data_IF_615898374768
#
_entry.id   IF_615898374768
#
_cell.length_a   1.000
_cell.length_b   1.000
_cell.length_c   1.000
_cell.angle_alpha   90.00
_cell.angle_beta   90.00
_cell.angle_gamma   90.00
#
_symmetry.space_group_name_H-M   'P 1'
#
loop_
_entity.id
_entity.type
_entity.pdbx_description
1 polymer ?
#
# COMPACT_ATOMS: atom_id res chain seq x y z
N UNK A 1 15.86 -31.50 66.69
CA UNK A 1 13.84 -31.91 66.60
C UNK A 1 13.37 -30.68 65.93
N UNK A 2 12.53 -30.87 65.00
CA UNK A 2 12.48 -31.74 63.98
C UNK A 2 12.17 -30.46 61.93
N UNK A 3 12.72 -31.35 61.26
CA UNK A 3 12.16 -29.75 59.99
C UNK A 3 10.91 -30.78 59.29
N UNK A 4 10.59 -29.84 59.10
CA UNK A 4 9.55 -30.56 57.55
C UNK A 4 8.78 -28.94 56.79
N UNK A 5 9.83 -28.52 55.62
CA UNK A 5 9.61 -28.70 54.96
C UNK A 5 8.22 -29.09 53.74
N UNK A 6 7.34 -27.82 54.05
CA UNK A 6 6.24 -28.41 52.83
C UNK A 6 6.92 -27.73 51.78
N UNK A 7 7.09 -28.33 50.08
CA UNK A 7 7.42 -28.07 49.20
C UNK A 7 6.34 -27.30 48.59
N UNK A 8 6.70 -25.60 48.15
CA UNK A 8 6.15 -25.33 46.49
C UNK A 8 6.22 -25.44 45.86
N UNK A 9 5.20 -26.92 44.94
CA UNK A 9 4.66 -27.26 43.58
C UNK A 9 4.40 -25.97 42.76
N UNK A 10 5.91 -25.64 42.09
CA UNK A 10 5.94 -24.52 41.07
C UNK A 10 5.78 -25.72 40.45
N UNK A 11 4.90 -25.74 39.60
CA UNK A 11 4.56 -26.61 38.59
C UNK A 11 5.46 -25.82 36.98
N UNK A 12 6.32 -26.30 36.57
CA UNK A 12 7.15 -26.02 35.26
C UNK A 12 6.21 -26.37 34.36
N UNK A 13 5.80 -25.46 33.40
CA UNK A 13 5.12 -25.55 32.27
C UNK A 13 6.28 -25.84 31.63
N UNK A 14 6.54 -27.39 30.75
CA UNK A 14 7.06 -27.89 30.49
C UNK A 14 6.97 -27.70 28.75
N UNK A 15 7.93 -26.33 28.64
CA UNK A 15 7.79 -26.31 27.49
C UNK A 15 8.46 -27.31 25.86
N UNK A 16 7.85 -27.81 25.87
CA UNK A 16 7.87 -29.12 24.53
C UNK A 16 6.29 -29.64 23.87
N UNK A 17 5.83 -28.72 24.14
CA UNK A 17 4.70 -28.72 22.73
C UNK A 17 5.70 -28.18 21.17
N UNK A 18 5.38 -29.18 20.11
CA UNK A 18 5.91 -29.21 19.06
C UNK A 18 5.15 -28.16 18.39
N UNK A 19 5.33 -26.83 18.38
CA UNK A 19 4.33 -25.32 17.53
C UNK A 19 3.91 -26.16 16.24
N UNK A 20 3.35 -26.98 15.96
CA UNK A 20 3.14 -26.55 14.18
C UNK A 20 3.03 -25.46 13.77
N UNK A 21 4.16 -26.02 13.13
CA UNK A 21 5.25 -25.03 12.03
C UNK A 21 3.89 -24.99 10.75
N UNK A 22 3.39 -24.21 10.86
CA UNK A 22 2.05 -23.31 9.59
C UNK A 22 3.21 -23.25 8.16
N UNK A 23 2.77 -23.87 7.45
CA UNK A 23 3.10 -24.18 5.90
C UNK A 23 3.43 -22.98 6.02
N UNK A 24 4.62 -22.86 4.17
CA UNK A 24 4.73 -21.53 3.79
C UNK A 24 3.49 -21.23 2.80
N UNK A 25 2.71 -21.94 2.39
CA UNK A 25 1.41 -21.80 1.83
C UNK A 25 0.15 -21.10 2.67
N UNK A 26 0.04 -21.72 3.61
CA UNK A 26 -0.87 -20.40 5.09
C UNK A 26 0.00 -19.53 5.37
N UNK A 27 1.23 -19.40 5.58
CA UNK A 27 1.82 -17.93 5.89
C UNK A 27 1.66 -17.25 4.88
N UNK A 28 1.68 -17.52 3.17
CA UNK A 28 1.35 -16.55 1.97
C UNK A 28 0.00 -16.13 2.05
N UNK A 29 -0.55 -17.18 2.27
CA UNK A 29 -1.95 -16.58 2.07
C UNK A 29 -2.53 -15.64 3.49
N UNK A 30 -2.31 -15.73 4.52
CA UNK A 30 -2.25 -14.95 5.58
C UNK A 30 -1.59 -13.43 5.59
N UNK A 31 -0.30 -13.60 4.79
CA UNK A 31 0.24 -12.34 3.92
C UNK A 31 -0.67 -11.57 2.76
N UNK A 32 -0.82 -12.05 2.49
CA UNK A 32 -2.52 -11.88 1.39
C UNK A 32 -3.09 -10.53 1.69
N UNK A 33 -2.50 -9.21 1.93
CA UNK A 33 -3.90 -8.39 1.94
C UNK A 33 -4.74 -8.83 1.80
N UNK A 34 -6.08 -9.25 1.45
CA UNK A 34 -7.73 -9.56 1.03
C UNK A 34 -7.83 -7.97 0.89
N UNK A 35 -7.35 -6.97 0.98
CA UNK A 35 -8.06 -5.27 0.69
C UNK A 35 -7.95 -4.93 -0.12
N UNK A 36 -8.56 -4.25 -1.02
CA UNK A 36 -8.54 -3.27 -2.39
C UNK A 36 -7.47 -2.48 -1.78
N UNK A 37 -6.57 -2.24 -2.46
CA UNK A 37 -5.50 -1.24 -2.07
C UNK A 37 -5.70 0.00 -2.51
N UNK A 38 -5.55 1.08 -1.43
CA UNK A 38 -5.85 2.59 -1.96
C UNK A 38 -4.49 2.93 -2.92
N UNK A 39 -5.17 3.53 -3.97
CA UNK A 39 -4.02 3.76 -5.05
C UNK A 39 -2.76 4.67 -4.57
N UNK A 40 -3.01 5.42 -3.99
CA UNK A 40 -1.94 6.57 -3.18
C UNK A 40 -1.35 6.39 -1.78
N UNK A 41 -1.70 5.29 -1.39
CA UNK A 41 -1.68 5.04 0.76
C UNK A 41 -1.14 3.33 0.44
N UNK A 42 -1.51 2.60 -0.23
CA UNK A 42 -1.07 1.26 0.00
C UNK A 42 -0.72 0.56 -1.05
N UNK A 43 -0.27 1.34 -2.58
CA UNK A 43 0.95 0.96 -3.28
C UNK A 43 1.73 1.74 -2.62
N UNK A 44 2.73 0.80 -2.83
CA UNK A 44 4.74 0.90 -2.53
C UNK A 44 5.04 1.84 -3.86
N UNK A 45 5.66 3.45 -3.46
CA UNK A 45 6.82 3.89 -4.83
C UNK A 45 7.49 2.71 -5.33
N UNK A 46 8.12 1.90 -5.06
CA UNK A 46 8.91 0.60 -5.69
C UNK A 46 10.69 0.54 -5.07
N UNK A 47 11.22 -0.36 -5.15
CA UNK A 47 12.11 -0.59 -4.47
C UNK A 47 13.40 0.16 -5.66
N UNK A 48 12.96 1.07 -6.33
CA UNK A 48 14.21 1.44 -6.95
C UNK A 48 14.02 2.82 -6.56
N UNK A 49 13.10 3.61 -5.77
CA UNK A 49 13.37 5.00 -5.79
C UNK A 49 14.08 6.00 -5.11
N UNK A 50 14.34 6.78 -5.50
CA UNK A 50 13.72 7.65 -6.38
C UNK A 50 14.02 7.97 -7.64
N UNK A 51 15.33 6.61 -8.49
CA UNK A 51 15.66 6.39 -9.51
C UNK A 51 14.46 6.13 -10.70
N UNK A 52 13.82 4.78 -9.87
CA UNK A 52 12.37 4.09 -10.84
C UNK A 52 11.39 4.16 -9.46
N UNK A 53 10.66 4.55 -10.00
CA UNK A 53 9.14 4.38 -8.70
C UNK A 53 7.63 3.71 -9.81
N UNK A 54 7.18 3.61 -9.15
CA UNK A 54 5.51 3.24 -9.63
C UNK A 54 4.76 4.65 -9.93
N UNK A 55 4.19 4.65 -11.37
CA UNK A 55 2.84 5.42 -11.19
C UNK A 55 1.65 5.19 -11.81
N UNK A 56 0.90 5.91 -10.83
CA UNK A 56 -0.55 5.41 -10.95
C UNK A 56 -0.71 6.62 -12.11
N UNK A 57 -1.30 5.82 -13.12
CA UNK A 57 -2.06 6.78 -14.50
C UNK A 57 -3.71 7.04 -14.15
N UNK A 58 -3.98 8.34 -13.93
CA UNK A 58 -5.06 9.06 -13.90
C UNK A 58 -5.82 9.40 -15.27
N UNK A 59 -4.65 10.20 -16.15
CA UNK A 59 -5.21 10.37 -17.62
C UNK A 59 -4.30 9.73 -18.74
N UNK A 60 -4.88 9.09 -19.67
CA UNK A 60 -4.37 8.35 -20.86
C UNK A 60 -3.87 9.52 -21.76
N UNK A 61 -2.88 9.15 -22.86
CA UNK A 61 -2.46 10.46 -23.40
C UNK A 61 -3.55 10.40 -24.90
N UNK A 62 -4.33 11.63 -25.15
CA UNK A 62 -5.02 12.10 -26.30
C UNK A 62 -6.28 12.25 -25.41
N UNK A 63 -6.34 12.27 -23.68
CA UNK A 63 -7.87 12.13 -22.94
C UNK A 63 -8.05 14.24 -22.70
N UNK A 64 -8.86 14.74 -22.97
CA UNK A 64 -9.49 15.53 -22.98
C UNK A 64 -10.42 15.76 -21.92
N UNK A 65 -10.78 14.98 -21.07
CA UNK A 65 -11.38 14.69 -19.50
C UNK A 65 -10.14 14.86 -18.27
N UNK A 66 -9.88 15.96 -17.43
CA UNK A 66 -9.30 15.54 -16.48
C UNK A 66 -9.69 14.85 -15.27
N UNK A 67 -9.30 13.64 -15.52
CA UNK A 67 -9.65 13.05 -14.30
C UNK A 67 -8.46 12.95 -13.11
N UNK A 68 -9.17 12.75 -11.89
CA UNK A 68 -8.17 13.41 -10.31
C UNK A 68 -8.36 11.74 -9.68
N UNK A 69 -7.37 11.14 -8.83
CA UNK A 69 -7.68 10.80 -7.84
C UNK A 69 -8.73 11.60 -6.96
N UNK A 70 -9.74 10.82 -6.29
CA UNK A 70 -10.29 10.95 -5.26
C UNK A 70 -9.46 10.42 -3.69
N UNK A 71 -8.84 11.59 -2.83
CA UNK A 71 -8.04 11.09 -2.20
C UNK A 71 -8.54 10.34 -0.91
N UNK A 72 -10.10 10.68 -0.69
CA UNK A 72 -10.94 9.87 -0.07
C UNK A 72 -11.32 8.52 -0.07
N UNK A 73 -11.77 8.33 -1.18
CA UNK A 73 -12.00 6.92 -1.78
C UNK A 73 -11.61 6.06 -2.54
N UNK A 74 -10.44 6.66 -2.47
CA UNK A 74 -9.02 5.77 -3.70
C UNK A 74 -9.70 6.09 -5.21
N UNK A 75 -10.69 6.30 -5.27
CA UNK A 75 -11.05 6.31 -6.65
C UNK A 75 -10.57 7.71 -7.76
N UNK A 76 -10.95 7.19 -9.19
CA UNK A 76 -10.92 7.98 -10.49
C UNK A 76 -12.11 9.08 -10.34
N UNK A 77 -12.44 10.09 -9.92
CA UNK A 77 -13.58 11.18 -10.27
C UNK A 77 -12.94 11.87 -11.33
N UNK A 78 -13.88 12.51 -12.27
CA UNK A 78 -13.95 13.38 -12.99
C UNK A 78 -13.73 14.97 -12.54
N UNK A 79 -12.74 15.79 -12.53
CA UNK A 79 -12.69 16.81 -12.20
C UNK A 79 -13.11 18.01 -13.02
N UNK A 80 -12.95 17.45 -14.23
CA UNK A 80 -13.39 18.66 -15.50
C UNK A 80 -13.29 18.00 -16.79
N UNK A 81 -13.82 18.79 -17.70
CA UNK A 81 -13.53 18.46 -19.32
C UNK A 81 -12.92 19.56 -19.56
N UNK A 82 -11.65 19.40 -20.12
CA UNK A 82 -11.20 20.80 -20.65
C UNK A 82 -11.77 21.79 -21.03
N UNK A 83 -11.39 22.83 -21.13
CA UNK A 83 -12.13 24.40 -21.46
C UNK A 83 -11.83 24.33 -22.84
N UNK A 84 -10.54 24.28 -23.35
CA UNK A 84 -9.84 24.47 -24.55
C UNK A 84 -9.87 23.04 -25.09
N UNK A 85 -9.70 23.55 -26.53
CA UNK A 85 -9.55 22.10 -28.10
C UNK A 85 -8.17 21.62 -27.54
N UNK A 86 -7.36 21.00 -26.36
CA UNK A 86 -6.38 20.69 -26.18
C UNK A 86 -6.64 18.75 -25.45
N UNK A 87 -6.01 18.23 -25.63
CA UNK A 87 -5.65 16.66 -24.86
C UNK A 87 -4.12 16.75 -24.13
N UNK A 88 -4.48 16.06 -23.41
CA UNK A 88 -3.23 15.83 -22.46
C UNK A 88 -2.16 15.01 -23.32
N UNK A 89 -1.07 15.60 -24.43
CA UNK A 89 0.20 14.81 -25.09
C UNK A 89 0.80 13.80 -24.56
N UNK A 90 0.86 13.42 -23.46
CA UNK A 90 1.55 11.75 -22.64
C UNK A 90 0.45 11.58 -21.47
N UNK A 91 0.32 10.39 -21.18
CA UNK A 91 -0.16 9.83 -20.03
C UNK A 91 0.72 10.71 -18.94
N UNK A 92 -0.53 11.22 -18.13
CA UNK A 92 -0.25 11.98 -17.00
C UNK A 92 -0.80 11.00 -15.48
N UNK A 93 -0.15 11.18 -14.20
CA UNK A 93 -0.73 10.63 -13.17
C UNK A 93 0.17 11.16 -11.95
N UNK A 94 0.57 10.06 -10.98
CA UNK A 94 1.31 10.94 -9.83
C UNK A 94 1.54 9.64 -8.89
N UNK A 95 2.72 9.80 -8.08
CA UNK A 95 3.46 8.55 -7.28
C UNK A 95 2.99 8.26 -6.16
N UNK A 96 2.40 7.56 -5.58
CA UNK A 96 2.21 6.63 -4.60
C UNK A 96 2.76 7.30 -3.68
N UNK A 97 2.14 7.13 -2.18
CA UNK A 97 3.03 7.79 -0.86
C UNK A 97 4.54 8.97 -0.85
N UNK A 98 4.02 9.71 -1.91
CA UNK A 98 4.59 11.66 -1.61
C UNK A 98 3.29 12.16 -1.44
N UNK A 99 3.64 13.40 -1.22
CA UNK A 99 3.26 14.16 -0.85
C UNK A 99 3.91 15.87 -1.16
N UNK A 100 2.88 16.75 -1.70
CA UNK A 100 3.50 18.20 -2.11
C UNK A 100 3.07 19.04 -1.08
N UNK A 101 3.14 20.55 -1.22
CA UNK A 101 2.82 22.01 -0.75
C UNK A 101 1.22 22.20 -0.65
N UNK A 102 1.39 21.45 -1.87
CA UNK A 102 -0.97 21.32 -2.48
C UNK A 102 -1.54 20.72 -1.38
N UNK A 103 -0.76 19.74 -1.09
CA UNK A 103 -1.68 18.22 -0.29
C UNK A 103 -2.27 17.28 -1.37
N UNK A 104 -1.35 17.59 -2.53
CA UNK A 104 -1.33 16.18 -3.48
C UNK A 104 -0.02 15.26 -3.47
N UNK A 105 -0.44 14.03 -4.02
CA UNK A 105 0.99 13.89 -4.45
C UNK A 105 1.43 14.19 -5.66
N UNK A 106 2.98 13.84 -6.13
CA UNK A 106 3.57 14.05 -6.90
C UNK A 106 3.11 13.89 -8.47
N UNK A 107 3.12 14.85 -8.92
CA UNK A 107 2.80 14.80 -10.37
C UNK A 107 3.44 14.17 -11.13
N UNK A 108 3.21 13.59 -12.52
CA UNK A 108 3.96 12.48 -13.18
C UNK A 108 3.65 13.28 -15.02
N UNK A 109 4.62 13.25 -15.88
CA UNK A 109 4.02 13.27 -17.41
C UNK A 109 5.16 11.87 -17.76
N UNK A 110 4.43 10.69 -18.33
CA UNK A 110 4.94 9.73 -18.45
C UNK A 110 5.23 9.15 -20.43
N UNK A 111 6.03 9.58 -20.65
CA UNK A 111 6.64 9.64 -21.99
C UNK A 111 7.21 8.38 -22.53
N UNK A 112 6.18 7.61 -23.40
CA UNK A 112 6.32 6.29 -24.00
C UNK A 112 5.72 6.29 -25.36
#
# INVERSE_FOLDING_TARGET
>A
MSKSNHQESSAAWNANYPHPKLNERILSSLSRRTVAAHPWHDLEIGPGAPSVFNCVVEISKGGKVKYELDKASGLIKVDRVLYSSVVYPHNYGFIPRTICEDSDPMDVLVLM
#
